data_IF_230332751794
#
_entry.id   IF_230332751794
#
_cell.length_a   1.000
_cell.length_b   1.000
_cell.length_c   1.000
_cell.angle_alpha   90.00
_cell.angle_beta   90.00
_cell.angle_gamma   90.00
#
_symmetry.space_group_name_H-M   'P 1'
#
loop_
_entity.id
_entity.type
_entity.pdbx_description
1 polymer ?
2 non-polymer ?
3 non-polymer ?
4 non-polymer ?
5 water ?
#
# COMPACT_ATOMS: atom_id res chain seq x y z
N UNK A 22 -11.78 -15.67 -19.49
CA UNK A 22 -10.77 -14.66 -19.08
C UNK A 22 -9.38 -15.09 -19.52
N UNK A 23 -8.55 -14.13 -20.00
CA UNK A 23 -7.19 -14.49 -20.43
C UNK A 23 -6.33 -14.93 -19.25
N UNK A 24 -5.21 -15.58 -19.56
CA UNK A 24 -4.17 -15.86 -18.56
C UNK A 24 -3.74 -14.53 -17.93
N UNK A 25 -3.35 -14.54 -16.63
CA UNK A 25 -2.98 -13.31 -15.94
C UNK A 25 -2.05 -12.39 -16.74
N UNK A 26 -0.92 -12.93 -17.22
CA UNK A 26 0.04 -12.15 -18.01
C UNK A 26 -0.57 -11.56 -19.28
N UNK A 27 -1.43 -12.34 -19.94
CA UNK A 27 -2.14 -11.86 -21.13
C UNK A 27 -3.11 -10.73 -20.81
N UNK A 28 -3.80 -10.84 -19.67
CA UNK A 28 -4.71 -9.78 -19.21
C UNK A 28 -3.94 -8.51 -18.84
N UNK A 29 -2.80 -8.68 -18.17
CA UNK A 29 -1.93 -7.54 -17.79
C UNK A 29 -1.47 -6.79 -19.05
N UNK A 30 -1.06 -7.55 -20.06
CA UNK A 30 -0.64 -6.98 -21.34
C UNK A 30 -1.79 -6.22 -22.00
N UNK A 31 -2.97 -6.85 -22.04
CA UNK A 31 -4.17 -6.22 -22.59
C UNK A 31 -4.54 -4.93 -21.86
N UNK A 32 -4.48 -4.96 -20.52
CA UNK A 32 -4.75 -3.78 -19.71
C UNK A 32 -3.80 -2.65 -20.05
N UNK A 33 -2.51 -2.95 -20.13
CA UNK A 33 -1.49 -1.95 -20.47
C UNK A 33 -1.77 -1.32 -21.84
N UNK A 34 -2.09 -2.15 -22.83
CA UNK A 34 -2.39 -1.67 -24.18
C UNK A 34 -3.66 -0.79 -24.23
N UNK A 35 -4.67 -1.16 -23.44
CA UNK A 35 -5.92 -0.41 -23.41
C UNK A 35 -5.81 0.90 -22.63
N UNK A 36 -5.02 0.89 -21.56
CA UNK A 36 -4.81 2.08 -20.72
C UNK A 36 -3.88 3.10 -21.37
N UNK A 37 -3.11 2.65 -22.36
CA UNK A 37 -2.03 3.44 -22.96
C UNK A 37 -1.12 3.98 -21.86
N UNK A 38 -0.82 3.11 -20.91
CA UNK A 38 0.00 3.45 -19.76
C UNK A 38 0.76 2.22 -19.29
N UNK A 39 1.70 2.44 -18.39
CA UNK A 39 2.55 1.37 -17.88
C UNK A 39 1.88 0.64 -16.71
N UNK A 40 1.86 -0.69 -16.77
CA UNK A 40 1.36 -1.53 -15.68
C UNK A 40 2.53 -2.30 -15.07
N UNK A 41 2.53 -2.40 -13.75
CA UNK A 41 3.56 -3.17 -13.03
C UNK A 41 2.86 -4.09 -12.04
N UNK A 42 3.25 -5.35 -12.05
CA UNK A 42 2.53 -6.36 -11.30
C UNK A 42 3.43 -7.48 -10.77
N UNK A 43 3.18 -7.89 -9.53
CA UNK A 43 3.75 -9.12 -9.00
C UNK A 43 2.72 -9.90 -8.20
N UNK A 44 2.77 -11.22 -8.36
CA UNK A 44 2.01 -12.15 -7.53
C UNK A 44 3.04 -13.00 -6.79
N UNK A 45 3.01 -12.94 -5.46
CA UNK A 45 4.01 -13.59 -4.63
C UNK A 45 3.37 -14.48 -3.56
N UNK A 46 3.91 -15.67 -3.37
CA UNK A 46 3.48 -16.56 -2.31
C UNK A 46 3.84 -15.96 -0.96
N UNK A 47 2.84 -15.76 -0.08
CA UNK A 47 3.09 -15.09 1.20
C UNK A 47 4.02 -15.90 2.11
N UNK A 48 3.80 -17.21 2.14
CA UNK A 48 4.57 -18.11 3.01
C UNK A 48 6.03 -18.25 2.59
N UNK A 49 6.28 -18.48 1.30
CA UNK A 49 7.63 -18.79 0.82
C UNK A 49 8.38 -17.62 0.18
N UNK A 50 7.63 -16.65 -0.36
CA UNK A 50 8.23 -15.52 -1.06
C UNK A 50 8.45 -15.77 -2.55
N UNK A 51 8.03 -16.96 -3.01
CA UNK A 51 8.14 -17.36 -4.41
C UNK A 51 7.33 -16.42 -5.31
N UNK A 52 7.95 -15.98 -6.41
CA UNK A 52 7.28 -15.17 -7.42
C UNK A 52 6.52 -16.05 -8.42
N UNK A 53 5.22 -15.83 -8.52
CA UNK A 53 4.34 -16.66 -9.36
C UNK A 53 4.01 -16.00 -10.70
N UNK A 54 3.72 -14.70 -10.67
CA UNK A 54 3.51 -13.89 -11.88
C UNK A 54 4.26 -12.58 -11.68
N UNK A 55 4.92 -12.11 -12.74
CA UNK A 55 5.65 -10.85 -12.71
C UNK A 55 5.59 -10.14 -14.06
N UNK A 56 5.30 -8.83 -14.01
CA UNK A 56 5.28 -7.97 -15.19
C UNK A 56 5.84 -6.62 -14.80
N UNK A 57 6.95 -6.22 -15.42
CA UNK A 57 7.65 -4.98 -15.10
C UNK A 57 7.87 -4.87 -13.59
N UNK A 58 8.20 -6.00 -12.97
CA UNK A 58 8.30 -6.09 -11.51
C UNK A 58 9.52 -5.34 -10.95
N UNK A 59 10.48 -5.01 -11.81
CA UNK A 59 11.67 -4.25 -11.40
C UNK A 59 11.66 -2.81 -11.91
N UNK A 60 10.51 -2.37 -12.43
CA UNK A 60 10.36 -0.98 -12.91
C UNK A 60 9.71 -0.12 -11.84
N UNK A 61 10.07 1.16 -11.80
CA UNK A 61 9.62 2.08 -10.76
C UNK A 61 8.22 2.66 -11.01
N UNK A 62 7.43 2.71 -9.94
CA UNK A 62 6.08 3.30 -9.93
C UNK A 62 5.90 4.12 -8.66
N UNK A 63 5.20 5.27 -8.75
CA UNK A 63 4.89 6.08 -7.57
C UNK A 63 4.04 5.27 -6.58
N UNK A 64 4.42 5.32 -5.31
CA UNK A 64 3.69 4.58 -4.26
C UNK A 64 2.32 5.16 -3.96
N UNK A 65 2.22 6.49 -4.01
CA UNK A 65 1.02 7.20 -3.58
C UNK A 65 0.69 6.77 -2.15
N UNK A 66 -0.60 6.59 -1.83
CA UNK A 66 -1.02 6.22 -0.47
C UNK A 66 -0.58 4.83 -0.03
N UNK A 67 -0.15 3.99 -0.96
CA UNK A 67 0.34 2.65 -0.60
C UNK A 67 1.58 2.68 0.30
N UNK A 68 2.30 3.80 0.29
CA UNK A 68 3.48 3.96 1.16
C UNK A 68 3.11 3.90 2.66
N UNK A 69 1.83 4.15 2.96
CA UNK A 69 1.36 4.25 4.34
C UNK A 69 1.45 2.95 5.14
N UNK A 70 1.41 1.80 4.44
CA UNK A 70 1.62 0.50 5.10
C UNK A 70 3.06 0.38 5.60
N UNK A 71 4.02 0.71 4.74
CA UNK A 71 5.45 0.72 5.10
C UNK A 71 5.69 1.73 6.22
N UNK A 72 5.08 2.91 6.11
CA UNK A 72 5.15 3.94 7.16
C UNK A 72 4.79 3.38 8.53
N UNK A 73 3.65 2.70 8.60
CA UNK A 73 3.18 2.13 9.87
C UNK A 73 3.97 0.89 10.29
N UNK A 74 4.65 0.26 9.35
CA UNK A 74 5.66 -0.75 9.69
C UNK A 74 6.78 -0.15 10.51
N UNK A 75 7.26 1.01 10.08
CA UNK A 75 8.32 1.75 10.77
C UNK A 75 7.87 2.20 12.16
N UNK A 76 6.62 2.64 12.26
CA UNK A 76 6.01 3.03 13.52
C UNK A 76 5.98 1.84 14.49
N UNK A 77 5.46 0.71 14.02
CA UNK A 77 5.40 -0.50 14.85
C UNK A 77 6.78 -0.97 15.31
N UNK A 78 7.79 -0.82 14.46
CA UNK A 78 9.17 -1.17 14.82
C UNK A 78 9.64 -0.35 16.01
N UNK A 79 9.30 0.94 16.02
CA UNK A 79 9.62 1.85 17.13
C UNK A 79 8.89 1.46 18.41
N UNK A 80 7.63 1.03 18.27
CA UNK A 80 6.85 0.51 19.40
C UNK A 80 7.55 -0.73 20.00
N UNK A 81 7.97 -1.65 19.12
CA UNK A 81 8.67 -2.87 19.53
C UNK A 81 9.97 -2.56 20.28
N UNK A 82 10.69 -1.53 19.82
CA UNK A 82 11.97 -1.13 20.40
C UNK A 82 11.82 -0.30 21.68
N UNK A 83 10.59 0.10 21.98
CA UNK A 83 10.30 0.90 23.19
C UNK A 83 10.48 2.40 23.00
N UNK A 84 10.61 2.82 21.75
CA UNK A 84 10.78 4.23 21.42
C UNK A 84 9.45 4.90 21.05
N UNK A 85 8.38 4.12 21.04
CA UNK A 85 7.05 4.59 20.68
C UNK A 85 5.96 3.76 21.36
N UNK A 86 4.76 4.35 21.49
CA UNK A 86 3.58 3.64 21.97
C UNK A 86 2.41 3.98 21.06
N UNK A 87 1.62 2.97 20.70
CA UNK A 87 0.41 3.21 19.89
C UNK A 87 -0.61 4.05 20.65
N UNK A 88 -0.53 4.02 21.98
CA UNK A 88 -1.42 4.80 22.85
C UNK A 88 -1.08 6.29 22.87
N UNK A 89 0.17 6.63 22.58
CA UNK A 89 0.65 8.01 22.68
C UNK A 89 -0.21 8.98 21.87
N UNK A 90 -0.78 9.97 22.55
CA UNK A 90 -1.64 10.95 21.90
C UNK A 90 -0.82 12.08 21.30
N UNK A 91 -1.03 12.32 20.00
CA UNK A 91 -0.37 13.41 19.31
C UNK A 91 -1.38 14.54 19.10
N UNK A 92 -1.03 15.72 19.59
CA UNK A 92 -1.85 16.90 19.37
C UNK A 92 -1.27 17.73 18.23
N UNK A 93 -2.16 18.24 17.39
CA UNK A 93 -1.75 18.97 16.20
C UNK A 93 -2.61 20.19 16.00
N UNK A 94 -2.25 20.99 14.99
CA UNK A 94 -2.92 22.25 14.71
C UNK A 94 -3.55 22.21 13.33
N UNK A 95 -4.43 23.17 13.06
CA UNK A 95 -5.13 23.25 11.78
C UNK A 95 -4.17 23.41 10.60
N UNK A 96 -3.04 24.08 10.85
CA UNK A 96 -1.98 24.25 9.85
C UNK A 96 -1.32 22.92 9.44
N UNK A 97 -1.47 21.90 10.27
CA UNK A 97 -0.93 20.56 9.98
C UNK A 97 -1.80 19.77 9.01
N UNK A 98 -3.02 20.24 8.76
CA UNK A 98 -3.91 19.59 7.81
C UNK A 98 -3.56 19.99 6.38
N UNK A 99 -3.23 19.00 5.56
CA UNK A 99 -2.68 19.26 4.22
C UNK A 99 -3.71 19.17 3.10
N UNK A 100 -4.85 18.56 3.41
CA UNK A 100 -5.97 18.42 2.48
C UNK A 100 -7.21 17.90 3.24
N UNK A 101 -8.23 17.52 2.48
CA UNK A 101 -9.44 16.86 2.98
C UNK A 101 -9.28 16.26 4.38
N UNK A 102 -8.47 15.20 4.50
CA UNK A 102 -8.14 14.55 5.79
C UNK A 102 -9.32 14.49 6.78
N UNK A 103 -10.32 13.64 6.50
CA UNK A 103 -11.59 13.65 7.23
C UNK A 103 -11.49 13.23 8.70
N UNK A 104 -10.59 12.30 9.02
CA UNK A 104 -10.44 11.81 10.40
C UNK A 104 -9.64 12.81 11.23
N UNK A 105 -8.49 13.22 10.69
CA UNK A 105 -7.61 14.21 11.32
C UNK A 105 -8.35 15.52 11.60
N UNK A 106 -9.17 15.94 10.65
CA UNK A 106 -9.96 17.17 10.77
C UNK A 106 -10.98 17.06 11.91
N UNK A 107 -11.59 15.89 12.06
CA UNK A 107 -12.61 15.64 13.08
C UNK A 107 -12.06 15.64 14.51
N UNK A 108 -10.80 15.22 14.66
CA UNK A 108 -10.19 15.13 15.98
C UNK A 108 -9.17 16.24 16.24
N UNK A 109 -9.36 17.37 15.58
CA UNK A 109 -8.45 18.52 15.69
C UNK A 109 -8.30 19.06 17.11
N UNK A 110 -9.40 19.06 17.86
CA UNK A 110 -9.41 19.61 19.22
C UNK A 110 -8.79 18.69 20.27
N UNK A 111 -9.00 17.38 20.10
CA UNK A 111 -8.62 16.40 21.13
C UNK A 111 -7.39 15.55 20.79
N UNK A 112 -6.91 15.67 19.55
CA UNK A 112 -5.74 14.90 19.11
C UNK A 112 -6.06 13.47 18.76
N UNK A 113 -5.04 12.73 18.33
CA UNK A 113 -5.19 11.31 17.97
C UNK A 113 -4.01 10.49 18.48
N UNK A 114 -4.28 9.26 18.89
CA UNK A 114 -3.21 8.34 19.29
C UNK A 114 -2.42 7.92 18.05
N UNK A 115 -1.16 7.53 18.26
CA UNK A 115 -0.31 7.03 17.18
C UNK A 115 -1.02 5.88 16.44
N UNK A 116 -1.61 4.97 17.22
CA UNK A 116 -2.40 3.86 16.67
C UNK A 116 -3.56 4.35 15.82
N UNK A 117 -4.30 5.33 16.32
CA UNK A 117 -5.41 5.95 15.59
C UNK A 117 -4.95 6.57 14.28
N UNK A 118 -3.79 7.22 14.31
CA UNK A 118 -3.23 7.85 13.12
C UNK A 118 -2.94 6.84 12.03
N UNK A 119 -2.35 5.71 12.42
CA UNK A 119 -2.11 4.61 11.50
C UNK A 119 -3.40 4.02 10.94
N UNK A 120 -4.40 3.87 11.80
CA UNK A 120 -5.73 3.41 11.35
C UNK A 120 -6.30 4.38 10.32
N UNK A 121 -6.22 5.67 10.60
CA UNK A 121 -6.73 6.68 9.66
C UNK A 121 -5.96 6.69 8.34
N UNK A 122 -4.63 6.53 8.42
CA UNK A 122 -3.77 6.55 7.25
C UNK A 122 -4.01 5.33 6.36
N UNK A 123 -4.15 4.16 6.98
CA UNK A 123 -4.29 2.92 6.23
C UNK A 123 -5.74 2.63 5.82
N UNK A 124 -6.68 2.77 6.75
CA UNK A 124 -8.08 2.39 6.48
C UNK A 124 -8.93 3.47 5.80
N UNK A 125 -8.49 4.73 5.89
CA UNK A 125 -9.25 5.83 5.29
C UNK A 125 -8.40 6.75 4.40
N UNK A 126 -7.13 6.38 4.21
CA UNK A 126 -6.21 7.14 3.36
C UNK A 126 -6.11 8.63 3.74
N UNK A 127 -6.19 8.90 5.04
CA UNK A 127 -6.01 10.25 5.58
C UNK A 127 -4.56 10.70 5.37
N UNK A 128 -4.37 11.76 4.60
CA UNK A 128 -3.03 12.25 4.27
C UNK A 128 -2.33 13.04 5.40
N UNK A 129 -3.11 13.82 6.16
CA UNK A 129 -2.55 14.55 7.29
C UNK A 129 -2.04 13.60 8.38
N UNK A 130 -2.79 12.51 8.60
CA UNK A 130 -2.40 11.46 9.54
C UNK A 130 -1.03 10.86 9.16
N UNK A 131 -0.81 10.67 7.86
CA UNK A 131 0.46 10.15 7.35
C UNK A 131 1.63 11.10 7.64
N UNK A 132 1.40 12.40 7.47
CA UNK A 132 2.41 13.41 7.78
C UNK A 132 2.78 13.43 9.26
N UNK A 133 1.77 13.32 10.12
CA UNK A 133 2.00 13.30 11.56
C UNK A 133 2.84 12.08 11.97
N UNK A 134 2.56 10.95 11.33
CA UNK A 134 3.32 9.71 11.56
C UNK A 134 4.73 9.80 11.02
N UNK A 135 4.88 10.43 9.84
CA UNK A 135 6.20 10.67 9.26
C UNK A 135 7.09 11.48 10.19
N UNK A 136 6.50 12.43 10.92
CA UNK A 136 7.21 13.26 11.89
C UNK A 136 7.69 12.49 13.14
N UNK A 137 7.24 11.25 13.27
CA UNK A 137 7.65 10.40 14.38
C UNK A 137 8.74 9.40 13.98
N UNK A 138 8.93 9.20 12.68
CA UNK A 138 9.91 8.24 12.17
C UNK A 138 11.11 8.90 11.48
N UNK A 139 11.24 10.21 11.65
CA UNK A 139 12.36 10.96 11.04
C UNK A 139 12.11 11.41 9.62
N UNK A 140 10.85 11.61 9.26
CA UNK A 140 10.46 12.05 7.92
C UNK A 140 10.74 11.03 6.84
N UNK A 141 10.61 11.44 5.56
CA UNK A 141 10.92 10.59 4.40
C UNK A 141 12.30 9.93 4.47
N UNK A 142 13.33 10.69 4.86
CA UNK A 142 14.69 10.17 5.01
C UNK A 142 14.76 9.07 6.08
N UNK A 143 14.03 9.28 7.18
CA UNK A 143 13.92 8.28 8.25
C UNK A 143 13.24 7.00 7.79
N UNK A 144 12.15 7.14 7.03
CA UNK A 144 11.45 5.98 6.49
C UNK A 144 12.30 5.22 5.46
N UNK A 145 13.02 5.95 4.61
CA UNK A 145 13.93 5.35 3.64
C UNK A 145 15.04 4.58 4.37
N UNK A 146 15.55 5.16 5.45
CA UNK A 146 16.55 4.49 6.30
C UNK A 146 16.01 3.19 6.90
N UNK A 147 14.76 3.20 7.35
CA UNK A 147 14.08 2.00 7.84
C UNK A 147 14.02 0.92 6.75
N UNK A 148 13.67 1.33 5.53
CA UNK A 148 13.62 0.43 4.38
C UNK A 148 14.96 -0.21 4.07
N UNK A 149 16.03 0.59 4.07
CA UNK A 149 17.39 0.09 3.86
C UNK A 149 17.77 -0.94 4.93
N UNK A 150 17.37 -0.68 6.18
CA UNK A 150 17.65 -1.57 7.31
C UNK A 150 17.00 -2.95 7.18
N UNK A 151 15.86 -3.02 6.49
CA UNK A 151 15.18 -4.31 6.29
C UNK A 151 15.49 -4.93 4.91
N UNK A 152 16.51 -4.40 4.24
CA UNK A 152 17.01 -4.99 3.00
C UNK A 152 16.38 -4.52 1.72
N UNK A 153 15.53 -3.49 1.82
CA UNK A 153 14.94 -2.85 0.65
C UNK A 153 15.82 -1.68 0.21
N UNK A 154 16.59 -1.91 -0.85
CA UNK A 154 17.50 -0.90 -1.40
C UNK A 154 16.92 -0.16 -2.60
N UNK A 155 15.62 -0.34 -2.83
CA UNK A 155 14.98 0.20 -4.02
C UNK A 155 13.91 1.25 -3.66
N UNK A 156 12.99 0.88 -2.78
CA UNK A 156 11.89 1.75 -2.35
C UNK A 156 12.45 3.01 -1.67
N UNK A 157 11.89 4.16 -2.03
CA UNK A 157 12.34 5.42 -1.47
C UNK A 157 11.18 6.40 -1.26
N UNK A 158 11.17 7.04 -0.10
CA UNK A 158 10.29 8.19 0.11
C UNK A 158 11.14 9.43 0.25
N UNK A 159 10.77 10.48 -0.49
CA UNK A 159 11.57 11.70 -0.54
C UNK A 159 10.79 12.91 -0.05
N UNK A 160 9.47 12.89 -0.24
CA UNK A 160 8.63 14.02 0.10
C UNK A 160 7.54 13.67 1.11
N UNK A 161 6.92 14.70 1.68
CA UNK A 161 5.78 14.57 2.58
C UNK A 161 4.48 14.63 1.77
N UNK A 162 3.35 14.47 2.45
CA UNK A 162 2.04 14.79 1.86
C UNK A 162 1.92 16.31 1.74
N UNK A 163 1.39 16.82 0.63
CA UNK A 163 0.76 16.03 -0.43
C UNK A 163 1.64 15.81 -1.67
N UNK A 164 2.82 16.41 -1.66
CA UNK A 164 3.71 16.44 -2.82
C UNK A 164 4.17 15.06 -3.34
N UNK A 165 4.20 14.07 -2.45
CA UNK A 165 4.65 12.71 -2.80
C UNK A 165 3.79 12.02 -3.86
N UNK A 166 2.60 12.57 -4.12
CA UNK A 166 1.66 12.02 -5.10
C UNK A 166 1.81 12.60 -6.52
N UNK A 167 2.80 13.47 -6.70
CA UNK A 167 2.95 14.24 -7.95
C UNK A 167 3.09 13.38 -9.22
N UNK A 168 3.78 12.25 -9.10
CA UNK A 168 3.93 11.26 -10.18
C UNK A 168 4.41 11.87 -11.51
N UNK A 169 5.49 12.64 -11.45
CA UNK A 169 6.10 13.19 -12.66
C UNK A 169 6.76 12.06 -13.46
N UNK A 170 6.61 12.09 -14.80
CA UNK A 170 7.22 11.07 -15.64
C UNK A 170 8.73 10.96 -15.42
N UNK A 171 9.21 9.74 -15.19
CA UNK A 171 10.63 9.47 -15.02
C UNK A 171 11.25 9.94 -13.71
N UNK A 172 10.42 10.41 -12.78
CA UNK A 172 10.87 10.90 -11.48
C UNK A 172 10.93 9.73 -10.49
N UNK A 173 12.11 9.49 -9.93
CA UNK A 173 12.33 8.36 -9.02
C UNK A 173 11.84 8.63 -7.59
N UNK A 174 11.57 9.90 -7.28
CA UNK A 174 11.11 10.26 -5.94
C UNK A 174 9.84 9.52 -5.57
N UNK A 175 9.77 9.04 -4.34
CA UNK A 175 8.56 8.43 -3.77
C UNK A 175 8.07 7.23 -4.58
N UNK A 176 9.01 6.41 -5.04
CA UNK A 176 8.67 5.24 -5.85
C UNK A 176 9.12 3.93 -5.23
N UNK A 177 8.48 2.86 -5.68
CA UNK A 177 8.89 1.50 -5.38
C UNK A 177 8.85 0.72 -6.70
N UNK A 178 9.16 -0.57 -6.63
CA UNK A 178 8.88 -1.48 -7.74
C UNK A 178 7.93 -2.53 -7.20
N UNK A 179 7.13 -3.16 -8.08
CA UNK A 179 6.27 -4.26 -7.60
C UNK A 179 7.04 -5.31 -6.80
N UNK A 180 8.23 -5.71 -7.29
CA UNK A 180 9.05 -6.72 -6.60
C UNK A 180 9.51 -6.29 -5.21
N UNK A 181 9.98 -5.05 -5.09
CA UNK A 181 10.48 -4.54 -3.83
C UNK A 181 9.36 -4.37 -2.80
N UNK A 182 8.24 -3.80 -3.25
CA UNK A 182 7.08 -3.60 -2.35
C UNK A 182 6.54 -4.93 -1.83
N UNK A 183 6.40 -5.92 -2.72
CA UNK A 183 5.95 -7.26 -2.32
C UNK A 183 6.88 -7.88 -1.29
N UNK A 184 8.19 -7.85 -1.56
CA UNK A 184 9.18 -8.40 -0.65
C UNK A 184 9.15 -7.71 0.72
N UNK A 185 9.07 -6.37 0.70
CA UNK A 185 9.04 -5.58 1.94
C UNK A 185 7.78 -5.86 2.77
N UNK A 186 6.63 -5.95 2.10
CA UNK A 186 5.37 -6.26 2.77
C UNK A 186 5.44 -7.65 3.42
N UNK A 187 6.00 -8.62 2.69
CA UNK A 187 6.18 -9.96 3.23
C UNK A 187 7.08 -9.93 4.47
N UNK A 188 8.17 -9.18 4.39
CA UNK A 188 9.08 -8.99 5.52
C UNK A 188 8.37 -8.42 6.74
N UNK A 189 7.61 -7.35 6.54
CA UNK A 189 6.91 -6.70 7.65
C UNK A 189 5.86 -7.61 8.30
N UNK A 190 5.14 -8.36 7.46
CA UNK A 190 4.04 -9.19 7.94
C UNK A 190 4.46 -10.55 8.54
N UNK A 191 5.59 -11.10 8.08
CA UNK A 191 5.92 -12.51 8.40
C UNK A 191 7.33 -12.81 8.96
N UNK A 192 8.26 -11.86 8.86
CA UNK A 192 9.70 -12.16 9.05
C UNK A 192 10.26 -12.14 10.49
N UNK A 193 9.48 -11.65 11.45
CA UNK A 193 9.98 -11.45 12.81
C UNK A 193 10.83 -10.18 12.98
N UNK A 194 10.86 -9.33 11.94
CA UNK A 194 11.37 -7.97 12.09
C UNK A 194 10.50 -7.24 13.11
N UNK A 195 9.19 -7.47 13.01
CA UNK A 195 8.21 -6.96 13.96
C UNK A 195 7.80 -8.06 14.93
N UNK A 196 7.41 -7.65 16.13
CA UNK A 196 6.88 -8.57 17.14
C UNK A 196 5.59 -9.21 16.64
N UNK A 197 5.18 -10.31 17.28
CA UNK A 197 3.93 -10.99 16.95
C UNK A 197 2.74 -10.01 16.94
N UNK A 198 2.58 -9.26 18.03
CA UNK A 198 1.48 -8.31 18.16
C UNK A 198 1.50 -7.22 17.08
N UNK A 199 2.70 -6.72 16.76
CA UNK A 199 2.85 -5.69 15.73
C UNK A 199 2.52 -6.21 14.32
N UNK A 200 2.99 -7.42 14.02
CA UNK A 200 2.65 -8.11 12.77
C UNK A 200 1.13 -8.24 12.62
N UNK A 201 0.48 -8.63 13.72
CA UNK A 201 -0.98 -8.81 13.75
C UNK A 201 -1.71 -7.49 13.55
N UNK A 202 -1.17 -6.43 14.15
CA UNK A 202 -1.75 -5.09 14.03
C UNK A 202 -1.68 -4.55 12.59
N UNK A 203 -0.52 -4.71 11.96
CA UNK A 203 -0.34 -4.21 10.59
C UNK A 203 -1.29 -4.91 9.62
N UNK A 204 -1.41 -6.23 9.78
CA UNK A 204 -2.35 -7.04 9.00
C UNK A 204 -3.81 -6.60 9.22
N UNK A 205 -4.19 -6.41 10.48
CA UNK A 205 -5.56 -6.00 10.80
C UNK A 205 -5.93 -4.65 10.16
N UNK A 206 -4.99 -3.70 10.17
CA UNK A 206 -5.19 -2.41 9.52
C UNK A 206 -5.50 -2.57 8.02
N UNK A 207 -4.80 -3.48 7.35
CA UNK A 207 -5.06 -3.77 5.94
C UNK A 207 -6.39 -4.48 5.74
N UNK A 208 -6.72 -5.41 6.64
CA UNK A 208 -8.01 -6.08 6.61
C UNK A 208 -9.14 -5.06 6.77
N UNK A 209 -8.91 -4.04 7.58
CA UNK A 209 -9.91 -3.02 7.91
C UNK A 209 -10.02 -1.86 6.92
N UNK A 210 -9.36 -1.94 5.77
CA UNK A 210 -9.46 -0.84 4.80
C UNK A 210 -10.90 -0.54 4.42
N UNK A 211 -11.30 0.72 4.65
CA UNK A 211 -12.66 1.17 4.33
C UNK A 211 -12.79 1.74 2.93
N UNK A 212 -11.67 2.14 2.34
CA UNK A 212 -11.68 2.78 1.02
C UNK A 212 -12.05 1.80 -0.11
N UNK A 213 -11.33 0.69 -0.19
CA UNK A 213 -11.53 -0.30 -1.26
C UNK A 213 -11.97 -1.68 -0.77
N UNK A 214 -11.62 -2.02 0.47
CA UNK A 214 -11.94 -3.34 1.04
C UNK A 214 -13.36 -3.84 0.79
N UNK A 215 -14.38 -3.12 1.29
CA UNK A 215 -15.79 -3.47 1.08
C UNK A 215 -16.17 -3.62 -0.40
N UNK A 216 -15.74 -2.70 -1.24
CA UNK A 216 -16.02 -2.77 -2.69
C UNK A 216 -15.46 -4.04 -3.32
N UNK A 217 -14.20 -4.35 -3.01
CA UNK A 217 -13.55 -5.57 -3.48
C UNK A 217 -14.30 -6.82 -3.01
N UNK A 218 -14.66 -6.86 -1.73
CA UNK A 218 -15.45 -7.98 -1.18
C UNK A 218 -16.79 -8.16 -1.90
N UNK A 219 -17.42 -7.05 -2.30
CA UNK A 219 -18.71 -7.11 -2.99
C UNK A 219 -18.60 -7.78 -4.37
N UNK A 220 -17.41 -7.79 -4.95
CA UNK A 220 -17.19 -8.41 -6.27
C UNK A 220 -16.34 -9.68 -6.26
N UNK A 221 -15.85 -10.06 -5.08
CA UNK A 221 -15.11 -11.31 -4.93
C UNK A 221 -16.08 -12.47 -4.71
N UNK A 222 -15.81 -13.63 -5.33
CA UNK A 222 -16.63 -14.81 -5.04
C UNK A 222 -16.48 -15.20 -3.58
N UNK A 223 -17.49 -15.88 -3.04
CA UNK A 223 -17.42 -16.36 -1.66
C UNK A 223 -16.15 -17.17 -1.43
N UNK A 224 -15.51 -16.96 -0.28
CA UNK A 224 -14.32 -17.71 0.10
C UNK A 224 -13.00 -17.00 -0.10
N UNK A 225 -13.01 -15.89 -0.85
CA UNK A 225 -11.78 -15.17 -1.15
C UNK A 225 -11.44 -14.10 -0.11
N UNK A 226 -10.32 -14.32 0.57
CA UNK A 226 -9.71 -13.39 1.53
C UNK A 226 -9.20 -12.14 0.82
N UNK A 227 -9.48 -10.98 1.37
CA UNK A 227 -8.83 -9.74 0.93
C UNK A 227 -8.40 -8.83 2.09
N UNK A 228 -7.18 -8.32 1.99
CA UNK A 228 -6.69 -7.20 2.80
C UNK A 228 -5.91 -6.32 1.85
N UNK A 229 -5.95 -5.00 2.05
CA UNK A 229 -5.38 -4.11 1.03
C UNK A 229 -5.07 -2.68 1.49
N UNK A 230 -4.23 -2.02 0.70
CA UNK A 230 -4.12 -0.57 0.72
C UNK A 230 -4.02 -0.10 -0.71
N UNK A 231 -4.85 0.88 -1.07
CA UNK A 231 -4.83 1.44 -2.42
C UNK A 231 -4.19 2.82 -2.46
N UNK A 232 -3.89 3.28 -3.67
CA UNK A 232 -3.30 4.59 -3.89
C UNK A 232 -3.76 5.18 -5.20
N UNK A 233 -3.78 6.51 -5.26
CA UNK A 233 -4.08 7.23 -6.48
C UNK A 233 -3.18 8.46 -6.57
N UNK A 234 -2.82 8.84 -7.80
CA UNK A 234 -1.96 10.00 -7.99
C UNK A 234 -2.24 10.72 -9.30
N UNK A 235 -1.33 11.63 -9.65
CA UNK A 235 -1.46 12.41 -10.88
C UNK A 235 -1.09 11.57 -12.10
N UNK A 236 -1.50 12.04 -13.27
CA UNK A 236 -1.17 11.41 -14.55
C UNK A 236 -1.61 9.94 -14.62
N UNK A 237 -2.75 9.65 -14.00
CA UNK A 237 -3.34 8.31 -14.03
C UNK A 237 -2.76 7.32 -13.04
N UNK A 238 -1.83 7.77 -12.20
CA UNK A 238 -1.20 6.88 -11.21
C UNK A 238 -2.26 6.22 -10.32
N UNK A 239 -2.15 4.90 -10.21
CA UNK A 239 -3.08 4.10 -9.42
C UNK A 239 -2.34 2.88 -8.89
N UNK A 240 -2.72 2.42 -7.70
CA UNK A 240 -2.02 1.30 -7.10
C UNK A 240 -2.82 0.55 -6.06
N UNK A 241 -2.44 -0.72 -5.89
CA UNK A 241 -2.97 -1.55 -4.82
C UNK A 241 -1.91 -2.55 -4.36
N UNK A 242 -1.77 -2.65 -3.05
CA UNK A 242 -0.98 -3.68 -2.40
C UNK A 242 -1.96 -4.53 -1.60
N UNK A 243 -1.99 -5.83 -1.87
CA UNK A 243 -3.01 -6.68 -1.28
C UNK A 243 -2.52 -8.07 -0.89
N UNK A 244 -3.28 -8.68 0.03
CA UNK A 244 -3.22 -10.10 0.33
C UNK A 244 -4.51 -10.73 -0.18
N UNK A 245 -4.38 -11.86 -0.86
CA UNK A 245 -5.53 -12.50 -1.51
C UNK A 245 -5.35 -14.01 -1.45
N UNK A 246 -6.47 -14.72 -1.35
CA UNK A 246 -6.42 -16.17 -1.41
C UNK A 246 -7.77 -16.82 -1.20
N UNK A 247 -7.94 -18.05 -1.71
CA UNK A 247 -9.17 -18.80 -1.53
C UNK A 247 -9.22 -19.42 -0.14
N UNK A 248 -10.35 -20.04 0.21
CA UNK A 248 -10.53 -20.71 1.50
C UNK A 248 -10.25 -19.79 2.69
N UNK A 249 -10.58 -18.51 2.52
CA UNK A 249 -10.46 -17.50 3.57
C UNK A 249 -9.08 -17.35 4.21
N UNK A 250 -8.05 -17.53 3.40
CA UNK A 250 -6.66 -17.46 3.84
C UNK A 250 -5.88 -16.50 2.94
N UNK A 251 -5.02 -15.68 3.54
CA UNK A 251 -4.10 -14.83 2.79
C UNK A 251 -2.97 -15.66 2.21
N UNK A 252 -3.17 -16.16 0.99
CA UNK A 252 -2.19 -17.04 0.36
C UNK A 252 -1.09 -16.27 -0.37
N UNK A 253 -1.48 -15.16 -1.01
CA UNK A 253 -0.57 -14.44 -1.89
C UNK A 253 -0.59 -12.93 -1.67
N UNK A 254 0.57 -12.31 -1.88
CA UNK A 254 0.68 -10.87 -1.98
C UNK A 254 0.55 -10.51 -3.45
N UNK A 255 -0.36 -9.60 -3.77
CA UNK A 255 -0.50 -9.07 -5.12
C UNK A 255 -0.30 -7.56 -5.07
N UNK A 256 0.64 -7.08 -5.89
CA UNK A 256 0.93 -5.66 -6.02
C UNK A 256 0.71 -5.26 -7.48
N UNK A 257 -0.17 -4.28 -7.69
CA UNK A 257 -0.38 -3.73 -9.03
C UNK A 257 -0.27 -2.22 -9.00
N UNK A 258 0.59 -1.68 -9.86
CA UNK A 258 0.66 -0.22 -10.05
C UNK A 258 0.39 0.14 -11.51
N UNK A 259 -0.26 1.28 -11.70
CA UNK A 259 -0.49 1.88 -13.01
C UNK A 259 0.14 3.27 -13.00
N UNK A 260 0.67 3.68 -14.15
CA UNK A 260 1.22 5.03 -14.29
C UNK A 260 1.15 5.55 -15.74
N UNK A 261 1.14 6.87 -15.86
CA UNK A 261 1.20 7.57 -17.15
C UNK A 261 0.14 7.10 -18.13
N UNK A 262 -1.09 7.02 -17.63
CA UNK A 262 -2.26 6.70 -18.43
C UNK A 262 -3.26 7.85 -18.31
N UNK A 263 -3.92 8.23 -19.42
CA UNK A 263 -4.96 9.24 -19.41
C UNK A 263 -6.34 8.69 -19.02
N UNK A 264 -6.41 7.40 -18.70
CA UNK A 264 -7.70 6.73 -18.47
C UNK A 264 -8.49 7.28 -17.29
N UNK A 265 -9.80 7.16 -17.39
CA UNK A 265 -10.71 7.48 -16.29
C UNK A 265 -10.38 6.65 -15.06
N UNK A 266 -10.68 7.19 -13.88
CA UNK A 266 -10.56 6.43 -12.63
C UNK A 266 -11.34 5.12 -12.72
N UNK A 267 -12.55 5.18 -13.31
CA UNK A 267 -13.41 4.02 -13.47
C UNK A 267 -12.78 2.90 -14.30
N UNK A 268 -12.17 3.26 -15.44
CA UNK A 268 -11.49 2.24 -16.25
C UNK A 268 -10.27 1.67 -15.55
N UNK A 269 -9.51 2.52 -14.87
CA UNK A 269 -8.33 2.07 -14.14
C UNK A 269 -8.71 1.04 -13.07
N UNK A 270 -9.80 1.31 -12.36
CA UNK A 270 -10.35 0.35 -11.39
C UNK A 270 -10.82 -0.94 -12.08
N UNK A 271 -11.49 -0.79 -13.22
CA UNK A 271 -11.98 -1.94 -14.01
C UNK A 271 -10.86 -2.83 -14.52
N UNK A 272 -9.76 -2.21 -14.95
CA UNK A 272 -8.61 -2.95 -15.45
C UNK A 272 -7.91 -3.73 -14.33
N UNK A 273 -7.73 -3.09 -13.18
CA UNK A 273 -7.17 -3.76 -12.01
C UNK A 273 -8.06 -4.94 -11.60
N UNK A 274 -9.37 -4.71 -11.59
CA UNK A 274 -10.35 -5.78 -11.32
C UNK A 274 -10.23 -6.91 -12.33
N UNK A 275 -10.02 -6.56 -13.60
CA UNK A 275 -9.84 -7.54 -14.67
C UNK A 275 -8.62 -8.42 -14.48
N UNK A 276 -7.52 -7.84 -14.01
CA UNK A 276 -6.32 -8.60 -13.66
C UNK A 276 -6.63 -9.58 -12.50
N UNK A 277 -7.36 -9.09 -11.51
CA UNK A 277 -7.83 -9.92 -10.40
C UNK A 277 -8.68 -11.10 -10.84
N UNK A 278 -9.63 -10.84 -11.75
CA UNK A 278 -10.47 -11.90 -12.33
C UNK A 278 -9.63 -12.99 -12.99
N UNK A 279 -8.61 -12.58 -13.74
CA UNK A 279 -7.69 -13.51 -14.40
C UNK A 279 -6.93 -14.37 -13.39
N UNK A 280 -6.49 -13.75 -12.29
CA UNK A 280 -5.81 -14.46 -11.20
C UNK A 280 -6.72 -15.51 -10.56
N UNK A 281 -7.96 -15.12 -10.26
CA UNK A 281 -8.96 -16.01 -9.66
C UNK A 281 -9.24 -17.22 -10.56
N UNK A 282 -9.46 -16.98 -11.85
CA UNK A 282 -9.82 -18.03 -12.80
C UNK A 282 -8.65 -18.91 -13.20
N UNK A 283 -7.43 -18.43 -12.99
CA UNK A 283 -6.23 -19.20 -13.28
C UNK A 283 -5.35 -19.27 -12.02
N UNK A 284 -5.95 -19.65 -10.90
CA UNK A 284 -5.28 -19.57 -9.60
C UNK A 284 -4.20 -20.64 -9.39
N UNK A 285 -4.48 -21.87 -9.79
CA UNK A 285 -3.53 -22.97 -9.62
C UNK A 285 -2.28 -22.74 -10.47
N UNK A 286 -1.11 -22.78 -9.83
CA UNK A 286 0.14 -22.40 -10.49
C UNK A 286 1.32 -23.19 -9.96
X LIG B 1 -8.39 12.97 -0.74
X LIG B 1 -7.79 12.03 -0.17
X LIG B 1 -7.82 11.89 1.07
X LIG B 1 -7.03 11.08 -0.96
X LIG B 1 -6.04 10.24 -0.25
X LIG B 1 -4.70 9.68 -0.53
X LIG B 1 -7.24 10.97 -2.29
X LIG B 1 -6.41 9.73 -3.35
X LIG B 1 -4.62 9.85 -3.01
X LIG B 1 -4.23 9.24 -1.69
X LIG B 1 -3.23 8.08 -1.67
X LIG B 1 -2.92 7.55 -2.74
X LIG B 1 -4.13 11.28 -3.17
X LIG B 1 -4.02 12.14 -2.12
X LIG B 1 -3.55 13.37 -2.71
X LIG B 1 -3.23 14.66 -2.12
X LIG B 1 -2.73 15.58 -3.61
X LIG B 1 -2.92 14.37 -4.97
X LIG B 1 -3.40 13.19 -4.15
X LIG B 1 -3.76 11.90 -4.49
X LIG C 1 -16.73 -15.85 -11.19
X LIG C 1 -18.10 -16.32 -10.68
X LIG C 1 -17.98 -17.09 -9.37
X LIG C 1 -16.90 -18.18 -9.46
X LIG C 1 -15.59 -17.64 -10.04
X LIG C 1 -14.51 -18.70 -10.21
X LIG C 1 -18.92 -15.18 -10.49
X LIG C 1 -19.26 -17.63 -9.02
X LIG C 1 -15.85 -16.98 -11.29
X LIG C 1 -14.94 -19.75 -11.09
X LIG C 1 -16.19 -14.90 -10.26
X LIG C 1 -16.65 -18.71 -8.15
X LIG C 1 -14.61 -11.07 -10.38
X LIG C 1 -16.12 -11.15 -10.56
X LIG C 1 -16.63 -12.53 -10.15
X LIG C 1 -15.85 -13.65 -10.85
X LIG C 1 -14.33 -13.43 -10.72
X LIG C 1 -13.52 -14.43 -11.53
X LIG C 1 -14.12 -9.80 -10.80
X LIG C 1 -16.75 -10.15 -9.75
X LIG C 1 -18.03 -12.64 -10.44
X LIG C 1 -13.98 -12.11 -11.14
X LIG C 1 -13.88 -14.32 -12.92
X LIG C 1 -12.82 -9.55 -10.28
X LIG C 1 -12.91 -8.58 -9.09
X LIG C 1 -11.63 -8.63 -8.27
X LIG C 1 -11.60 -7.52 -7.23
X LIG C 1 -10.22 -6.88 -7.13
X LIG C 1 -9.15 -7.92 -6.78
X LIG C 1 -7.83 -7.27 -6.39
X LIG C 1 -6.91 -7.23 -7.61
X LIG C 1 -5.51 -6.70 -7.30
X LIG C 1 -5.02 -7.05 -5.89
X LIG C 1 -5.72 -8.28 -5.32
X LIG C 1 -7.23 -8.10 -5.24
X LIG D 1 -15.65 -2.02 -9.37
X LIG D 1 -14.45 -2.97 -9.40
X LIG D 1 -13.64 -2.86 -8.11
X LIG D 1 -12.21 -2.42 -8.41
X LIG D 1 -11.45 -2.10 -7.13
X LIG D 1 -11.29 -0.58 -7.01
X LIG D 1 -10.23 -0.19 -5.97
X LIG D 1 -8.85 -0.76 -6.30
X LIG D 1 -8.90 -1.86 -7.35
X LIG D 1 -10.10 -2.81 -7.16
X LIG E 1 -10.18 7.94 -1.29
X LIG E 1 -10.65 8.45 -2.61
X LIG E 1 -10.78 9.97 -2.68
X LIG E 1 -11.56 10.49 -1.58
X LIG E 1 -11.76 9.67 -0.40
X LIG E 1 -10.55 8.77 -0.13
X LIG E 1 -12.45 11.63 -1.80
X LIG E 1 -11.77 12.98 -1.54
X LIG E 1 -12.74 13.99 -1.50
X LIG E 1 -8.71 7.71 -1.28
X LIG E 1 -8.30 6.72 -2.36
X LIG E 1 -6.88 5.70 -1.92
X LIG E 1 -5.73 6.53 -1.61
X LIG E 1 -7.19 4.87 -0.77
X LIG E 1 -6.56 4.86 -3.08
#
# INVERSE_FOLDING_TARGET
MRYIRLCIISLLATLPLAVHASPQPLEQIKLSESQLSGRVGMIEMDLASGRTLTAWRADERFPMMSTFKVVLCGAVLARVDAGDEQLERKIHYRQQDLVDYSPVSEKHLADGMTVGELCAAAITMSDNSAANLLLATVGGPAGLTAFLRQIGDNVTRLDRWETELNEALPGDARDTTTPASMAATLRKLLTSQRLSARSQRQLLQWMVDDRVAGPLIRSVLPAGWFIADKTGAGERGARGIVALLGPNNKAERIVVIYLRDTPASMAERNQQIAGIGAALIEHWQR
17O OAC CAN OAB CAP NAK CAE CAF SAM CAS CAO CAD OAA CAQ NAJ NAT CAI SAL CAH CAR CAG
MA4 C1 C2 C3 C4 C5 C6 O2 O3 O5 O6 O1 O4 C10 C20 C30 C40 C50 C60 O10 O20 O30 O50 O60 C11 C21 C31 C41 C51 C61 C12 C22 C32 C42 C52 C62
MA4 C31 C41 C51 C61 C12 C22 C32 C42 C52 C62
EPE N1 C2 C3 N4 C5 C6 C7 C8 O8 C9 C10 S O1S O2S O3S
#
